data_IF_188556216161
#
_entry.id   IF_188556216161
#
_cell.length_a   1.000
_cell.length_b   1.000
_cell.length_c   1.000
_cell.angle_alpha   90.00
_cell.angle_beta   90.00
_cell.angle_gamma   90.00
#
_symmetry.space_group_name_H-M   'P 1'
#
loop_
_entity.id
_entity.type
_entity.pdbx_description
1 polymer ?
#
# COMPACT_ATOMS: atom_id res chain seq x y z
N UNK A 1 73.44 42.96 -108.87
CA UNK A 1 73.80 41.24 -108.36
C UNK A 1 74.53 41.33 -107.33
N UNK A 2 73.79 41.14 -106.36
CA UNK A 2 74.51 40.72 -104.47
C UNK A 2 74.16 39.12 -104.09
N UNK A 3 75.27 38.59 -104.18
CA UNK A 3 75.13 37.11 -103.26
C UNK A 3 74.36 37.35 -102.17
N UNK A 4 73.75 36.60 -101.37
CA UNK A 4 73.75 36.46 -99.56
C UNK A 4 74.49 35.80 -98.96
N UNK A 5 75.36 36.35 -97.67
CA UNK A 5 75.92 35.66 -97.04
C UNK A 5 75.55 34.55 -96.52
N UNK A 6 76.55 32.66 -96.60
CA UNK A 6 75.51 31.99 -95.49
C UNK A 6 76.57 31.85 -94.34
N UNK A 7 76.93 32.42 -94.20
CA UNK A 7 78.16 32.69 -92.65
C UNK A 7 76.95 32.81 -91.54
N UNK A 8 76.29 33.85 -91.56
CA UNK A 8 75.59 34.25 -90.47
C UNK A 8 74.23 33.12 -89.65
N UNK A 9 73.55 32.55 -90.79
CA UNK A 9 72.66 31.66 -90.75
C UNK A 9 73.24 30.54 -89.87
N UNK A 10 74.35 29.74 -90.28
CA UNK A 10 74.98 28.50 -89.23
C UNK A 10 75.27 29.01 -87.90
N UNK A 11 75.87 30.08 -87.71
CA UNK A 11 75.92 30.59 -86.44
C UNK A 11 74.71 30.66 -85.18
N UNK A 12 73.51 31.05 -86.06
CA UNK A 12 71.88 30.91 -85.50
C UNK A 12 71.04 29.73 -85.03
N UNK A 13 71.28 28.74 -86.19
CA UNK A 13 70.82 27.27 -86.05
C UNK A 13 71.91 26.71 -84.71
N UNK A 14 73.17 27.00 -84.39
CA UNK A 14 73.78 25.98 -83.69
C UNK A 14 73.67 26.51 -81.98
N UNK A 15 73.41 27.98 -81.87
CA UNK A 15 72.61 28.57 -80.89
C UNK A 15 71.77 28.02 -80.35
N UNK A 16 70.69 27.99 -81.00
CA UNK A 16 69.50 27.75 -80.74
C UNK A 16 69.37 26.19 -80.41
N UNK A 17 70.18 25.37 -80.76
CA UNK A 17 70.10 23.76 -80.24
C UNK A 17 70.97 23.51 -79.56
N UNK A 18 71.55 24.36 -79.09
CA UNK A 18 72.33 24.10 -77.19
C UNK A 18 71.70 24.79 -76.61
N UNK A 19 70.33 25.83 -76.96
CA UNK A 19 69.82 26.54 -75.85
C UNK A 19 69.07 25.34 -75.74
N UNK A 20 68.05 24.62 -76.90
CA UNK A 20 67.18 23.52 -76.41
C UNK A 20 67.69 22.32 -75.70
N UNK A 21 68.83 22.02 -76.06
CA UNK A 21 69.22 20.94 -75.28
C UNK A 21 69.88 21.25 -73.29
N UNK A 22 70.15 22.34 -73.78
CA UNK A 22 70.00 22.71 -72.08
C UNK A 22 68.96 23.22 -70.72
N UNK A 23 67.51 23.50 -72.42
CA UNK A 23 66.46 23.11 -71.89
C UNK A 23 65.53 21.71 -71.19
N UNK A 24 65.98 20.79 -72.51
CA UNK A 24 65.94 19.24 -72.25
C UNK A 24 66.36 18.87 -70.62
N UNK A 25 68.10 19.24 -70.70
CA UNK A 25 68.59 18.72 -69.57
C UNK A 25 67.81 19.04 -68.11
N UNK A 26 67.23 20.59 -68.32
CA UNK A 26 66.91 21.25 -66.88
C UNK A 26 65.51 20.40 -66.63
N UNK A 27 64.90 20.58 -67.93
CA UNK A 27 63.35 19.66 -67.44
C UNK A 27 63.45 18.87 -66.55
N UNK A 28 64.49 17.54 -67.75
CA UNK A 28 64.61 16.29 -66.98
C UNK A 28 65.28 16.11 -65.63
N UNK A 29 65.95 17.61 -65.45
CA UNK A 29 66.38 17.42 -63.48
C UNK A 29 65.59 17.62 -63.12
N UNK A 30 64.43 18.83 -63.09
CA UNK A 30 63.34 18.93 -62.68
C UNK A 30 62.45 18.02 -62.29
N UNK A 31 61.85 17.09 -63.55
CA UNK A 31 61.40 16.33 -63.47
C UNK A 31 62.24 14.99 -62.26
N UNK A 32 63.16 14.65 -62.63
CA UNK A 32 63.81 13.52 -61.34
C UNK A 32 63.74 13.96 -60.16
N UNK A 33 63.74 15.69 -59.83
CA UNK A 33 63.37 16.02 -58.49
C UNK A 33 62.40 15.59 -58.28
N UNK A 34 61.27 16.16 -58.91
CA UNK A 34 59.88 15.79 -59.10
C UNK A 34 59.65 14.59 -58.55
N UNK A 35 59.99 13.42 -59.22
CA UNK A 35 60.05 12.24 -58.90
C UNK A 35 60.82 11.50 -57.56
N UNK A 36 61.90 12.04 -57.06
CA UNK A 36 62.72 11.73 -55.90
C UNK A 36 61.78 12.44 -54.70
N UNK A 37 61.33 13.46 -54.73
CA UNK A 37 59.94 13.61 -53.87
C UNK A 37 58.95 13.45 -53.63
N UNK A 38 58.20 13.21 -55.35
CA UNK A 38 57.16 11.76 -54.54
C UNK A 38 57.61 10.51 -53.60
N UNK A 39 58.57 9.89 -54.77
CA UNK A 39 58.99 8.69 -53.82
C UNK A 39 59.08 8.43 -52.32
N UNK A 40 60.00 9.77 -51.82
CA UNK A 40 60.14 10.20 -50.43
C UNK A 40 58.61 11.01 -49.93
N UNK A 41 57.66 10.73 -50.08
CA UNK A 41 56.55 10.79 -49.90
C UNK A 41 55.75 9.64 -49.20
N UNK A 42 55.99 8.44 -50.00
CA UNK A 42 55.28 7.09 -49.29
C UNK A 42 55.91 6.39 -48.44
N UNK A 43 56.66 7.18 -47.73
CA UNK A 43 57.16 6.02 -46.25
C UNK A 43 56.77 6.85 -45.29
N UNK A 44 55.98 7.70 -45.08
CA UNK A 44 54.91 8.27 -43.53
C UNK A 44 54.58 7.08 -43.73
N UNK A 45 55.11 6.26 -42.37
CA UNK A 45 54.67 5.22 -41.41
C UNK A 45 53.36 5.82 -40.67
N UNK A 46 52.53 5.28 -41.32
CA UNK A 46 50.70 5.83 -40.61
C UNK A 46 51.16 5.30 -39.05
N UNK A 47 51.48 6.16 -38.19
CA UNK A 47 51.19 6.12 -36.88
C UNK A 47 50.13 5.17 -36.62
N UNK A 48 49.46 3.86 -36.09
CA UNK A 48 48.64 3.45 -36.40
C UNK A 48 48.39 3.94 -34.61
N UNK A 49 47.76 5.32 -34.22
CA UNK A 49 47.40 5.24 -32.84
C UNK A 49 46.56 4.37 -32.67
N UNK A 50 47.31 3.40 -31.50
CA UNK A 50 46.16 2.30 -30.72
C UNK A 50 44.92 3.21 -29.73
N UNK A 51 43.98 2.98 -30.07
CA UNK A 51 43.24 3.35 -29.18
C UNK A 51 43.19 2.82 -27.83
N UNK A 52 43.03 4.24 -27.18
CA UNK A 52 42.79 3.70 -25.53
C UNK A 52 41.52 3.22 -25.43
N UNK A 53 41.34 1.77 -24.50
CA UNK A 53 40.03 1.18 -23.93
C UNK A 53 40.32 1.02 -22.54
N UNK A 54 39.00 1.33 -21.85
CA UNK A 54 38.78 0.48 -20.62
C UNK A 54 38.36 -1.18 -20.33
N UNK A 55 38.69 -1.37 -19.76
CA UNK A 55 38.71 -2.85 -19.72
C UNK A 55 37.74 -3.47 -18.26
N UNK A 56 37.48 -4.79 -18.10
CA UNK A 56 36.64 -5.04 -17.25
C UNK A 56 36.71 -6.49 -17.23
N UNK A 57 36.98 -6.94 -16.29
CA UNK A 57 37.03 -8.42 -15.83
C UNK A 57 35.91 -8.96 -15.82
N UNK A 58 35.10 -10.07 -16.69
CA UNK A 58 34.30 -10.81 -16.46
C UNK A 58 33.94 -11.60 -15.42
N UNK A 59 33.33 -11.31 -14.17
CA UNK A 59 32.21 -12.32 -13.09
C UNK A 59 30.91 -12.29 -12.94
N UNK A 60 30.77 -12.95 -12.61
CA UNK A 60 29.24 -13.75 -11.99
C UNK A 60 28.60 -12.56 -10.96
N UNK A 61 27.73 -11.80 -11.41
CA UNK A 61 27.33 -11.01 -10.00
C UNK A 61 25.71 -10.97 -10.35
N UNK A 62 25.37 -10.39 -9.31
CA UNK A 62 23.71 -10.56 -9.03
C UNK A 62 23.33 -9.13 -9.94
N UNK A 63 22.32 -9.46 -10.20
CA UNK A 63 21.77 -8.19 -11.51
C UNK A 63 20.30 -8.37 -10.56
N UNK A 64 20.28 -6.93 -10.51
CA UNK A 64 19.41 -6.14 -9.90
C UNK A 64 18.50 -5.21 -11.08
N UNK A 65 17.11 -5.01 -10.98
CA UNK A 65 16.12 -4.23 -11.51
C UNK A 65 15.99 -2.86 -10.59
N UNK A 66 15.57 -1.89 -11.29
CA UNK A 66 14.90 -0.86 -10.57
C UNK A 66 13.72 -0.94 -10.91
N UNK A 67 12.50 -0.61 -10.08
CA UNK A 67 11.65 -0.08 -10.49
C UNK A 67 10.78 1.24 -9.91
N UNK A 68 10.01 2.29 -10.85
CA UNK A 68 10.15 3.39 -10.47
C UNK A 68 8.93 3.34 -10.07
N UNK A 69 8.56 4.08 -8.86
CA UNK A 69 7.62 4.29 -7.74
C UNK A 69 7.16 5.57 -8.00
N UNK A 70 5.58 5.50 -7.96
CA UNK A 70 4.96 6.95 -8.06
C UNK A 70 3.54 6.77 -7.94
N UNK A 71 3.29 7.86 -6.86
CA UNK A 71 2.08 7.72 -6.28
C UNK A 71 1.68 8.99 -5.40
N UNK A 72 0.11 8.63 -4.48
CA UNK A 72 -0.22 9.54 -4.14
C UNK A 72 -0.44 9.44 -1.94
N UNK A 73 0.50 10.02 -1.79
CA UNK A 73 -0.15 10.08 -0.15
C UNK A 73 -1.22 10.20 -0.06
N UNK A 74 -2.17 9.09 1.00
CA UNK A 74 -2.66 9.05 1.80
C UNK A 74 -2.63 9.02 3.02
N UNK A 75 -3.82 10.01 3.82
CA UNK A 75 -3.30 9.82 5.00
C UNK A 75 -3.80 8.58 5.85
N UNK A 76 -3.49 7.77 7.33
CA UNK A 76 -4.13 6.77 7.64
C UNK A 76 -5.45 6.35 7.41
N UNK A 77 -6.36 7.29 7.82
CA UNK A 77 -7.70 7.00 7.40
C UNK A 77 -8.58 8.72 6.85
N UNK A 78 -9.43 8.49 6.65
CA UNK A 78 -10.42 9.75 6.24
C UNK A 78 -11.93 9.44 6.89
N UNK A 79 -12.53 9.78 7.37
CA UNK A 79 -13.50 9.85 8.14
C UNK A 79 -14.73 10.63 7.88
N UNK A 80 -15.58 10.31 7.43
CA UNK A 80 -17.19 11.13 7.16
C UNK A 80 -17.52 11.13 8.40
N UNK A 81 -17.94 12.28 8.94
CA UNK A 81 -19.47 11.57 9.94
C UNK A 81 -20.67 12.24 9.12
N UNK A 82 -21.34 11.07 9.41
CA UNK A 82 -22.25 11.27 8.54
C UNK A 82 -23.72 11.71 9.49
N UNK A 83 -24.85 12.62 9.45
CA UNK A 83 -25.52 12.60 10.06
C UNK A 83 -27.04 11.60 9.74
N UNK A 84 -26.96 11.12 11.20
CA UNK A 84 -28.26 9.34 10.98
C UNK A 84 -29.56 10.08 11.17
N UNK A 85 -29.75 11.26 12.11
CA UNK A 85 -31.28 11.74 12.17
C UNK A 85 -31.24 13.38 11.81
N UNK A 86 -32.28 13.47 10.68
CA UNK A 86 -32.68 14.87 10.29
C UNK A 86 -32.50 16.05 11.55
N UNK A 87 -32.39 17.24 11.96
CA UNK A 87 -32.20 18.26 12.58
C UNK A 87 -31.77 19.49 12.91
N UNK A 88 -31.79 20.00 13.74
CA UNK A 88 -31.18 21.72 13.64
C UNK A 88 -29.86 21.55 14.71
N UNK A 89 -28.81 21.94 14.16
CA UNK A 89 -26.94 22.53 14.61
C UNK A 89 -27.76 23.27 15.92
N UNK A 90 -27.49 22.37 16.94
CA UNK A 90 -27.47 23.67 18.59
C UNK A 90 -25.88 24.18 18.53
N UNK A 91 -24.98 23.34 18.39
CA UNK A 91 -23.21 23.77 18.76
C UNK A 91 -22.48 23.16 17.94
N UNK A 92 -21.49 23.68 17.09
CA UNK A 92 -19.89 23.34 16.22
C UNK A 92 -18.70 23.74 17.20
N UNK A 93 -18.67 22.81 17.95
CA UNK A 93 -16.75 23.38 18.86
C UNK A 93 -15.81 22.57 17.69
N UNK A 94 -15.93 23.19 16.03
CA UNK A 94 -14.50 23.01 15.91
C UNK A 94 -14.63 23.49 14.22
N UNK A 95 -13.82 23.56 13.98
CA UNK A 95 -13.75 24.56 12.17
C UNK A 95 -12.44 24.07 11.40
N UNK A 96 -12.61 24.26 10.24
CA UNK A 96 -11.15 23.67 9.34
C UNK A 96 -10.02 23.70 10.29
N UNK A 97 -9.17 23.01 10.06
CA UNK A 97 -7.93 22.94 10.48
C UNK A 97 -8.23 22.66 11.72
N UNK A 98 -8.70 22.38 13.25
CA UNK A 98 -9.03 22.18 14.15
C UNK A 98 -8.19 20.67 14.49
N UNK A 99 -7.27 20.39 15.16
CA UNK A 99 -7.20 19.01 15.75
C UNK A 99 -8.19 18.70 17.11
N UNK A 100 -7.90 17.69 16.87
CA UNK A 100 -9.30 17.05 17.80
C UNK A 100 -8.45 15.54 18.81
N UNK A 101 -8.35 15.01 19.88
CA UNK A 101 -8.80 13.76 19.68
C UNK A 101 -9.54 12.81 20.10
N UNK A 102 -9.58 11.73 20.33
CA UNK A 102 -10.89 10.70 19.91
C UNK A 102 -11.53 11.50 21.39
N UNK A 103 -12.67 11.13 20.91
CA UNK A 103 -14.36 11.73 22.27
C UNK A 103 -14.57 12.54 22.44
N UNK A 104 -13.31 13.73 21.60
CA UNK A 104 -13.80 15.41 21.88
C UNK A 104 -15.05 15.18 21.06
N UNK A 105 -16.02 16.69 21.61
CA UNK A 105 -17.66 16.59 21.38
C UNK A 105 -17.30 17.61 20.01
N UNK A 106 -17.67 17.32 18.60
CA UNK A 106 -17.47 18.29 17.51
C UNK A 106 -18.67 19.04 17.14
N UNK A 107 -19.78 18.10 17.52
CA UNK A 107 -21.16 19.24 17.28
C UNK A 107 -22.16 18.62 18.04
N UNK A 108 -22.80 18.99 18.27
CA UNK A 108 -24.39 18.84 19.23
C UNK A 108 -25.52 19.15 18.54
N UNK A 109 -26.25 18.32 17.69
CA UNK A 109 -27.90 18.55 17.34
C UNK A 109 -28.97 19.07 18.24
N UNK A 110 -29.98 19.75 18.31
CA UNK A 110 -31.16 20.09 18.95
C UNK A 110 -31.19 18.63 20.11
N UNK A 111 -31.10 18.71 21.23
CA UNK A 111 -31.18 17.46 22.23
C UNK A 111 -32.30 17.54 22.93
N UNK A 112 -33.42 18.40 22.89
CA UNK A 112 -34.69 18.71 23.90
C UNK A 112 -35.64 17.74 23.64
N UNK A 113 -35.93 17.48 22.95
CA UNK A 113 -36.82 16.33 22.27
C UNK A 113 -36.24 14.94 22.46
N UNK A 114 -35.50 14.84 22.17
CA UNK A 114 -34.62 12.90 22.06
C UNK A 114 -34.35 12.98 23.72
N UNK A 115 -33.87 13.70 24.35
CA UNK A 115 -34.04 13.83 25.84
C UNK A 115 -35.12 13.53 26.36
N UNK A 116 -35.92 14.25 26.42
CA UNK A 116 -37.63 13.94 26.51
C UNK A 116 -38.13 12.44 26.51
N UNK A 117 -37.90 12.26 25.20
CA UNK A 117 -38.29 11.05 24.77
C UNK A 117 -37.72 9.54 25.67
N UNK A 118 -35.92 9.85 25.97
CA UNK A 118 -35.42 9.26 26.61
C UNK A 118 -35.54 8.96 27.78
N UNK A 119 -35.92 9.96 28.74
CA UNK A 119 -36.53 10.60 29.98
C UNK A 119 -37.72 9.49 30.43
N UNK A 120 -38.70 9.55 29.73
CA UNK A 120 -40.05 9.10 29.18
C UNK A 120 -39.38 7.63 29.40
N UNK A 121 -38.90 6.90 28.27
CA UNK A 121 -38.27 6.06 28.00
C UNK A 121 -38.25 4.88 29.46
N UNK A 122 -37.12 5.70 29.96
CA UNK A 122 -36.68 5.58 31.19
C UNK A 122 -37.82 5.40 32.48
N UNK A 123 -39.03 6.17 32.33
CA UNK A 123 -39.47 5.84 33.43
C UNK A 123 -40.78 5.20 33.40
N UNK A 124 -41.23 4.76 31.98
CA UNK A 124 -41.69 3.52 31.85
C UNK A 124 -41.30 2.02 31.75
N UNK A 125 -39.94 2.05 32.01
CA UNK A 125 -39.12 0.93 32.20
C UNK A 125 -38.83 1.07 33.81
N UNK A 126 -39.03 1.52 34.15
CA UNK A 126 -38.58 1.35 35.85
C UNK A 126 -39.99 1.33 36.39
N UNK A 127 -41.19 1.70 35.65
CA UNK A 127 -42.50 1.26 35.91
C UNK A 127 -42.83 -0.33 35.97
N UNK A 128 -41.84 -0.41 34.33
CA UNK A 128 -42.81 -2.10 34.46
C UNK A 128 -41.57 -3.02 34.98
N UNK A 129 -40.48 -2.66 35.37
CA UNK A 129 -39.51 -3.69 36.61
C UNK A 129 -40.25 -3.13 37.60
N UNK A 130 -40.36 -2.14 38.46
CA UNK A 130 -41.28 -2.16 39.96
C UNK A 130 -42.68 -3.09 39.51
N UNK A 131 -43.35 -3.30 38.79
CA UNK A 131 -44.30 -4.04 38.73
C UNK A 131 -43.92 -5.60 38.50
N UNK A 132 -43.22 -6.16 37.38
CA UNK A 132 -42.54 -7.01 37.48
C UNK A 132 -41.95 -7.65 38.78
N UNK A 133 -41.20 -7.05 39.75
CA UNK A 133 -40.89 -7.09 40.96
C UNK A 133 -42.31 -7.92 42.12
N UNK A 134 -42.94 -6.83 42.04
CA UNK A 134 -44.37 -6.99 42.58
C UNK A 134 -44.85 -8.06 42.24
N UNK A 135 -45.26 -8.36 41.16
CA UNK A 135 -45.57 -9.33 40.78
C UNK A 135 -45.09 -10.82 41.26
N UNK A 136 -43.62 -10.73 40.87
CA UNK A 136 -42.90 -11.91 41.46
C UNK A 136 -43.20 -12.18 42.96
N UNK A 137 -42.71 -11.41 44.07
CA UNK A 137 -42.98 -11.37 44.97
C UNK A 137 -44.50 -11.38 45.78
N UNK A 138 -45.12 -10.98 45.03
CA UNK A 138 -46.61 -11.40 45.64
C UNK A 138 -46.74 -12.90 45.35
N UNK A 139 -46.83 -13.59 43.59
CA UNK A 139 -46.72 -14.63 43.34
C UNK A 139 -46.21 -15.74 44.82
N UNK A 140 -43.93 -15.43 45.03
CA UNK A 140 -43.80 -15.77 45.72
C UNK A 140 -44.39 -16.56 47.17
N UNK A 141 -44.52 -14.93 47.65
CA UNK A 141 -45.37 -14.86 49.36
C UNK A 141 -46.76 -15.81 49.59
N UNK A 142 -47.48 -15.73 48.37
CA UNK A 142 -48.49 -16.37 48.20
C UNK A 142 -48.34 -17.99 47.90
N UNK A 143 -47.36 -18.63 47.34
CA UNK A 143 -46.98 -20.40 47.58
C UNK A 143 -46.26 -20.43 48.40
N UNK A 144 -45.60 -19.72 49.63
CA UNK A 144 -44.82 -20.20 50.51
C UNK A 144 -46.30 -20.17 51.45
N UNK A 145 -47.01 -19.14 51.69
CA UNK A 145 -48.48 -19.28 52.45
C UNK A 145 -48.97 -20.59 52.31
N UNK A 146 -49.13 -20.53 50.98
CA UNK A 146 -50.29 -22.06 50.87
C UNK A 146 -49.72 -23.40 50.94
N UNK A 147 -48.21 -23.19 50.49
CA UNK A 147 -47.04 -24.23 50.97
C UNK A 147 -47.48 -24.70 52.61
N UNK A 148 -47.47 -23.73 53.59
CA UNK A 148 -47.20 -23.75 54.45
C UNK A 148 -49.06 -24.52 55.23
N UNK A 149 -49.95 -23.20 54.78
CA UNK A 149 -51.31 -24.34 55.18
C UNK A 149 -51.29 -25.41 54.93
N UNK A 150 -51.49 -26.11 53.32
CA UNK A 150 -51.52 -27.69 53.16
C UNK A 150 -49.87 -28.14 54.20
N UNK A 151 -49.30 -27.94 54.39
CA UNK A 151 -48.61 -28.80 55.45
C UNK A 151 -49.01 -29.04 56.70
N UNK A 152 -49.43 -27.79 57.43
CA UNK A 152 -50.28 -28.02 58.71
C UNK A 152 -51.38 -28.79 58.39
N UNK A 153 -52.18 -28.74 57.65
CA UNK A 153 -53.32 -29.57 57.58
C UNK A 153 -52.92 -30.88 57.45
N UNK A 154 -51.91 -31.41 56.50
CA UNK A 154 -51.45 -32.61 56.66
C UNK A 154 -51.12 -33.47 57.76
N UNK A 155 -50.23 -32.56 58.58
CA UNK A 155 -49.82 -32.92 60.05
C UNK A 155 -51.10 -33.41 60.89
N UNK A 156 -51.77 -32.41 60.89
CA UNK A 156 -53.31 -32.45 61.43
C UNK A 156 -53.99 -33.88 60.80
N UNK A 157 -54.23 -33.87 59.63
CA UNK A 157 -54.80 -35.31 59.11
C UNK A 157 -54.05 -36.30 59.77
N UNK A 158 -52.90 -36.40 59.40
CA UNK A 158 -51.72 -37.56 60.02
C UNK A 158 -52.28 -37.89 61.58
N UNK A 159 -52.36 -36.98 62.47
CA UNK A 159 -52.40 -37.05 63.78
C UNK A 159 -54.32 -37.42 63.98
N UNK A 160 -55.21 -37.06 63.48
CA UNK A 160 -56.80 -37.87 63.75
C UNK A 160 -56.38 -39.08 62.92
N UNK A 161 -55.78 -39.55 61.68
CA UNK A 161 -55.99 -40.42 61.33
C UNK A 161 -55.45 -41.49 62.72
N UNK A 162 -54.28 -40.82 63.54
CA UNK A 162 -53.51 -42.01 64.46
C UNK A 162 -54.73 -41.98 65.54
N UNK A 163 -55.39 -40.79 65.81
CA UNK A 163 -56.25 -41.10 66.95
C UNK A 163 -58.00 -41.60 66.49
N UNK A 164 -57.95 -41.43 65.52
CA UNK A 164 -59.26 -42.25 65.20
C UNK A 164 -59.08 -43.95 65.32
N UNK A 165 -57.64 -44.36 65.18
CA UNK A 165 -57.19 -45.85 65.03
C UNK A 165 -57.35 -46.41 65.96
N UNK A 166 -57.17 -45.43 67.45
CA UNK A 166 -56.88 -45.16 68.59
C UNK A 166 -58.31 -45.53 69.35
N UNK A 167 -59.35 -45.22 68.94
CA UNK A 167 -60.73 -45.02 69.06
C UNK A 167 -60.87 -43.75 70.20
N UNK A 168 -60.13 -42.20 69.86
CA UNK A 168 -59.93 -41.37 70.62
C UNK A 168 -60.67 -40.06 69.48
N UNK A 169 -61.24 -40.42 68.46
CA UNK A 169 -61.90 -39.07 67.83
C UNK A 169 -63.22 -39.87 67.15
N UNK A 170 -64.21 -39.19 67.01
CA UNK A 170 -65.32 -40.24 65.73
C UNK A 170 -64.79 -39.58 64.10
N UNK A 171 -65.57 -40.21 62.99
CA UNK A 171 -64.85 -40.80 61.82
C UNK A 171 -65.67 -39.28 61.27
N UNK A 172 -66.54 -38.45 61.92
CA UNK A 172 -67.45 -37.40 61.22
C UNK A 172 -65.87 -36.13 61.80
N UNK A 173 -64.86 -36.31 62.54
CA UNK A 173 -63.99 -35.25 62.99
C UNK A 173 -62.60 -35.82 62.05
N UNK A 174 -62.58 -37.11 61.68
CA UNK A 174 -61.23 -37.11 60.52
C UNK A 174 -61.91 -36.67 59.46
N UNK A 175 -63.16 -37.45 59.30
CA UNK A 175 -63.73 -36.82 57.79
C UNK A 175 -63.50 -35.14 56.98
N UNK A 176 -63.45 -34.50 58.52
CA UNK A 176 -63.29 -32.88 58.46
C UNK A 176 -62.19 -32.41 58.10
N UNK A 177 -61.29 -33.22 59.10
CA UNK A 177 -59.65 -32.69 58.51
C UNK A 177 -59.26 -33.71 57.40
N UNK A 178 -59.75 -34.87 56.64
CA UNK A 178 -59.11 -34.86 55.81
C UNK A 178 -59.49 -34.33 54.77
N UNK A 179 -60.99 -33.53 54.51
CA UNK A 179 -61.65 -31.90 53.85
C UNK A 179 -60.91 -31.08 53.59
N UNK A 180 -60.62 -30.41 54.81
CA UNK A 180 -59.25 -29.94 55.15
C UNK A 180 -58.48 -29.56 54.30
N UNK A 181 -57.18 -30.87 54.49
CA UNK A 181 -56.31 -31.09 53.86
C UNK A 181 -56.58 -31.08 52.51
N UNK A 182 -57.29 -31.47 51.53
CA UNK A 182 -57.40 -31.49 50.49
C UNK A 182 -58.44 -30.36 49.52
N UNK A 183 -59.39 -29.66 50.59
CA UNK A 183 -58.75 -27.90 50.56
C UNK A 183 -57.75 -27.02 49.72
N UNK A 184 -56.92 -27.40 51.37
CA UNK A 184 -55.78 -26.81 51.00
C UNK A 184 -54.77 -27.46 50.57
N UNK A 185 -54.40 -28.84 50.26
CA UNK A 185 -53.69 -29.06 49.06
C UNK A 185 -54.53 -28.39 47.43
N UNK A 186 -55.59 -28.65 47.18
CA UNK A 186 -56.23 -28.11 45.67
C UNK A 186 -56.11 -26.38 45.82
N UNK A 187 -55.85 -25.78 47.15
CA UNK A 187 -55.46 -24.25 47.08
C UNK A 187 -53.95 -23.91 46.90
N UNK A 188 -53.14 -24.87 47.47
CA UNK A 188 -51.68 -24.95 46.60
C UNK A 188 -51.05 -25.34 45.72
N UNK A 189 -51.91 -26.43 45.11
CA UNK A 189 -51.99 -26.67 43.63
C UNK A 189 -52.12 -26.05 42.49
N UNK A 190 -53.28 -25.14 43.22
CA UNK A 190 -54.06 -24.15 42.04
C UNK A 190 -53.01 -22.79 42.08
N UNK A 191 -52.32 -22.55 42.52
CA UNK A 191 -51.54 -21.38 42.59
C UNK A 191 -49.91 -22.20 42.07
N UNK A 192 -49.15 -23.49 42.76
CA UNK A 192 -48.22 -24.28 42.01
C UNK A 192 -47.82 -24.71 40.86
N UNK A 193 -49.48 -24.97 40.31
CA UNK A 193 -49.73 -25.48 38.89
C UNK A 193 -50.15 -24.46 37.90
N UNK A 194 -49.97 -23.40 38.29
CA UNK A 194 -50.12 -22.49 37.43
C UNK A 194 -49.35 -22.73 35.61
N UNK A 195 -50.23 -22.83 34.83
CA UNK A 195 -49.47 -22.72 33.45
C UNK A 195 -48.01 -21.98 33.62
N UNK A 196 -47.31 -22.71 33.72
CA UNK A 196 -46.14 -21.90 33.33
C UNK A 196 -44.95 -22.26 32.20
N UNK A 197 -44.25 -20.92 32.02
CA UNK A 197 -43.70 -21.33 30.70
C UNK A 197 -42.44 -21.20 31.19
N UNK A 198 -41.18 -21.77 30.78
CA UNK A 198 -39.73 -21.80 31.14
C UNK A 198 -39.73 -21.55 32.43
N UNK A 199 -40.59 -22.86 33.31
CA UNK A 199 -40.47 -22.79 34.43
C UNK A 199 -40.68 -21.78 35.38
N UNK A 200 -41.33 -20.79 34.99
CA UNK A 200 -42.07 -20.04 35.81
C UNK A 200 -43.41 -19.44 35.80
N UNK A 201 -44.48 -18.91 36.47
CA UNK A 201 -45.82 -18.70 36.63
C UNK A 201 -46.14 -17.80 34.98
N UNK A 202 -46.87 -18.72 34.27
CA UNK A 202 -47.22 -17.31 32.75
C UNK A 202 -47.13 -15.90 33.30
N UNK A 203 -47.83 -15.79 34.18
CA UNK A 203 -48.14 -13.66 34.88
C UNK A 203 -47.04 -13.21 35.24
N UNK A 204 -45.86 -14.05 35.73
CA UNK A 204 -44.82 -13.37 36.39
C UNK A 204 -43.47 -13.35 35.38
N UNK A 205 -44.09 -14.10 34.49
CA UNK A 205 -42.94 -14.40 32.99
C UNK A 205 -43.66 -13.03 32.10
N UNK A 206 -45.37 -13.00 31.59
CA UNK A 206 -45.43 -12.26 31.49
C UNK A 206 -45.06 -10.37 31.72
N UNK A 207 -45.13 -10.41 32.97
CA UNK A 207 -44.18 -9.29 33.47
C UNK A 207 -43.23 -8.68 33.38
N UNK A 208 -42.04 -9.86 33.22
CA UNK A 208 -40.74 -9.49 32.68
C UNK A 208 -40.68 -9.19 31.45
N UNK A 209 -41.11 -10.30 30.30
CA UNK A 209 -41.27 -9.90 29.32
C UNK A 209 -41.29 -8.66 28.92
N UNK A 210 -42.62 -7.96 29.67
CA UNK A 210 -43.13 -6.14 29.21
C UNK A 210 -41.95 -5.35 29.92
N UNK A 211 -41.64 -5.72 31.38
CA UNK A 211 -40.29 -4.95 31.55
C UNK A 211 -38.77 -5.11 30.57
N UNK A 212 -39.00 -6.57 29.64
CA UNK A 212 -37.90 -6.59 29.12
C UNK A 212 -37.76 -5.50 27.66
N UNK A 213 -39.00 -5.69 26.71
CA UNK A 213 -39.37 -5.22 26.21
C UNK A 213 -39.05 -3.46 26.89
N UNK A 214 -39.68 -2.53 27.36
CA UNK A 214 -39.52 -1.35 27.83
C UNK A 214 -38.03 -1.00 28.15
N UNK A 215 -37.13 -1.93 28.50
CA UNK A 215 -35.76 -1.90 28.78
C UNK A 215 -35.11 -1.53 27.10
N UNK A 216 -35.51 -2.22 26.15
CA UNK A 216 -34.94 -2.40 24.61
C UNK A 216 -35.93 -0.84 23.92
N UNK A 217 -37.28 -0.41 24.60
CA UNK A 217 -37.81 0.70 23.88
C UNK A 217 -36.56 2.33 24.77
N UNK A 218 -36.36 1.97 25.90
CA UNK A 218 -35.14 2.96 26.54
C UNK A 218 -33.91 3.11 25.96
N UNK A 219 -33.36 1.84 25.67
CA UNK A 219 -31.79 1.82 24.88
C UNK A 219 -31.89 2.03 23.60
N UNK A 220 -33.36 1.96 22.70
CA UNK A 220 -33.19 2.77 21.32
C UNK A 220 -33.15 4.43 21.87
N UNK A 221 -34.31 5.16 22.38
CA UNK A 221 -34.38 6.53 22.79
C UNK A 221 -32.47 6.93 23.43
N UNK A 222 -32.48 6.58 24.73
CA UNK A 222 -30.54 6.57 25.07
C UNK A 222 -29.76 6.58 23.97
N UNK A 223 -29.98 5.74 22.78
CA UNK A 223 -29.04 5.59 21.45
C UNK A 223 -29.12 6.73 20.68
N UNK A 224 -30.36 7.16 20.64
CA UNK A 224 -30.66 8.23 19.78
C UNK A 224 -30.44 10.05 20.41
N UNK A 225 -30.57 9.88 21.71
CA UNK A 225 -30.12 11.09 22.49
C UNK A 225 -28.40 10.67 22.02
N UNK A 226 -27.72 10.14 22.12
CA UNK A 226 -26.36 9.91 21.76
C UNK A 226 -25.59 10.21 20.89
N UNK A 227 -26.82 9.69 19.63
CA UNK A 227 -26.40 10.00 18.22
C UNK A 227 -26.57 11.21 17.72
N UNK A 228 -27.28 11.74 18.52
CA UNK A 228 -27.35 13.75 18.28
C UNK A 228 -25.98 14.43 18.71
N UNK A 229 -24.91 13.57 19.92
CA UNK A 229 -23.98 14.33 20.23
C UNK A 229 -22.79 13.49 19.68
N UNK A 230 -21.93 14.48 18.28
CA UNK A 230 -21.04 14.16 17.50
C UNK A 230 -19.62 14.01 18.23
N UNK A 231 -19.19 12.87 17.92
CA UNK A 231 -18.09 12.81 18.47
C UNK A 231 -16.50 12.24 17.85
N UNK A 232 -15.77 12.49 18.00
CA UNK A 232 -14.38 12.04 17.01
C UNK A 232 -14.02 10.85 17.21
N UNK A 233 -14.35 10.07 16.34
CA UNK A 233 -14.08 8.16 16.81
C UNK A 233 -12.53 8.59 16.92
N UNK A 234 -11.49 9.17 16.45
CA UNK A 234 -10.55 9.02 16.36
C UNK A 234 -9.04 10.50 16.64
N UNK A 235 -8.08 10.50 16.75
CA UNK A 235 -7.34 12.14 16.84
C UNK A 235 -7.85 11.93 15.40
N UNK A 236 -7.17 13.39 15.07
CA UNK A 236 -7.01 13.56 13.75
C UNK A 236 -7.27 15.57 14.06
N UNK A 237 -7.42 15.84 12.06
CA UNK A 237 -7.57 16.52 12.35
C UNK A 237 -8.61 16.79 10.87
N UNK A 238 -9.84 18.10 11.06
CA UNK A 238 -10.98 17.89 10.48
C UNK A 238 -10.47 18.98 9.33
N UNK A 239 -11.06 18.36 8.01
CA UNK A 239 -10.50 18.83 6.62
C UNK A 239 -11.98 18.70 5.77
N UNK A 240 -12.97 18.77 6.25
CA UNK A 240 -14.25 19.45 6.03
C UNK A 240 -14.96 20.10 6.92
N UNK A 241 -15.76 20.98 6.22
CA UNK A 241 -16.90 21.20 7.86
C UNK A 241 -18.43 22.05 6.65
N UNK A 242 -19.32 21.69 6.64
CA UNK A 242 -20.54 21.75 6.40
C UNK A 242 -21.62 21.97 7.27
N UNK A 243 -21.40 22.01 8.39
CA UNK A 243 -21.93 21.96 9.90
C UNK A 243 -22.07 23.24 10.40
N UNK A 244 -23.56 23.87 10.35
CA UNK A 244 -23.54 25.46 10.91
C UNK A 244 -24.10 25.76 11.91
N UNK A 245 -24.19 26.34 12.97
CA UNK A 245 -25.26 26.42 14.20
C UNK A 245 -26.57 27.35 13.69
N UNK A 246 -27.38 26.83 14.12
CA UNK A 246 -28.81 27.02 13.64
C UNK A 246 -29.13 26.22 12.28
N UNK A 247 -28.51 25.52 11.62
CA UNK A 247 -28.51 25.14 10.31
C UNK A 247 -29.33 23.99 10.38
N UNK A 248 -29.85 23.18 9.25
CA UNK A 248 -30.38 22.06 9.32
C UNK A 248 -30.11 21.32 8.50
N UNK A 249 -29.74 20.23 9.15
CA UNK A 249 -28.55 19.29 8.75
C UNK A 249 -29.71 17.53 8.45
N UNK A 250 -29.64 17.69 7.18
CA UNK A 250 -30.37 16.01 6.55
C UNK A 250 -29.67 15.15 7.22
N UNK A 251 -30.71 13.51 7.14
CA UNK A 251 -30.29 12.40 7.65
C UNK A 251 -29.13 12.25 6.50
N UNK A 252 -28.33 11.70 6.80
CA UNK A 252 -27.34 11.06 5.58
C UNK A 252 -26.33 12.31 4.70
N UNK A 253 -26.59 13.51 5.35
CA UNK A 253 -25.40 14.66 5.08
C UNK A 253 -24.25 14.28 5.92
N UNK A 254 -23.59 14.62 4.90
CA UNK A 254 -22.17 14.68 5.57
C UNK A 254 -21.54 16.29 6.28
N UNK A 255 -21.45 16.12 7.65
CA UNK A 255 -21.52 17.27 8.55
C UNK A 255 -19.95 17.81 8.51
N UNK A 256 -19.00 16.54 8.55
CA UNK A 256 -17.61 16.87 9.19
C UNK A 256 -16.35 15.53 8.38
N UNK A 257 -15.26 16.04 7.88
CA UNK A 257 -14.64 15.09 7.84
C UNK A 257 -13.12 15.16 8.69
N UNK A 258 -12.78 14.04 9.25
CA UNK A 258 -12.15 13.83 10.14
C UNK A 258 -11.09 13.05 9.89
N UNK A 259 -9.41 13.91 9.05
CA UNK A 259 -8.08 12.84 8.57
C UNK A 259 -7.15 12.48 9.98
N UNK A 260 -7.16 11.02 9.99
CA UNK A 260 -5.67 10.87 10.43
C UNK A 260 -4.61 10.97 10.20
N UNK A 261 -4.11 12.08 10.68
CA UNK A 261 -2.56 12.01 10.00
C UNK A 261 -1.27 11.66 11.08
N UNK A 262 -2.08 10.48 11.59
CA UNK A 262 -0.87 9.75 12.63
C UNK A 262 -0.15 8.90 12.03
N UNK A 263 -0.21 8.91 10.06
CA UNK A 263 0.55 7.71 9.40
C UNK A 263 0.28 8.59 8.24
N UNK A 264 0.87 7.92 7.12
CA UNK A 264 0.74 7.85 6.08
C UNK A 264 0.69 6.64 4.86
N UNK A 265 0.41 6.61 3.44
CA UNK A 265 0.64 5.27 2.68
C UNK A 265 0.36 6.21 1.68
N UNK A 266 1.51 5.29 0.49
CA UNK A 266 1.78 5.64 -0.76
C UNK A 266 0.91 4.00 -1.49
N UNK A 267 0.03 4.89 -2.53
CA UNK A 267 -0.26 3.69 -3.24
C UNK A 267 0.70 4.00 -4.30
N UNK A 268 1.07 2.88 -5.17
CA UNK A 268 2.00 3.22 -5.94
C UNK A 268 1.70 1.99 -7.36
N UNK A 269 1.21 2.31 -8.79
CA UNK A 269 0.52 1.26 -9.56
C UNK A 269 1.98 0.41 -10.26
N UNK A 270 2.20 -0.93 -10.11
CA UNK A 270 3.19 -1.78 -10.84
C UNK A 270 2.59 -2.25 -11.54
N UNK A 271 3.39 -3.27 -12.34
CA UNK A 271 3.43 -4.30 -13.49
C UNK A 271 3.29 -5.67 -13.20
N UNK A 272 2.51 -6.44 -13.21
CA UNK A 272 2.27 -7.84 -12.82
C UNK A 272 4.19 -8.45 -12.67
N UNK A 273 4.77 -8.29 -13.58
CA UNK A 273 6.29 -8.61 -13.22
C UNK A 273 6.93 -8.00 -12.68
N UNK A 274 6.64 -6.77 -12.10
CA UNK A 274 7.33 -6.19 -11.10
C UNK A 274 6.59 -6.71 -9.56
N UNK A 275 4.99 -7.02 -9.70
CA UNK A 275 4.23 -7.57 -8.35
C UNK A 275 5.25 -8.96 -7.77
N UNK A 276 5.26 -9.73 -8.78
CA UNK A 276 5.76 -11.06 -8.44
C UNK A 276 7.11 -10.86 -8.07
N UNK A 277 8.09 -10.05 -7.84
CA UNK A 277 9.09 -9.50 -7.43
C UNK A 277 9.18 -8.54 -5.95
N UNK A 278 8.43 -7.85 -6.14
CA UNK A 278 8.41 -7.40 -4.76
C UNK A 278 7.39 -8.01 -3.50
N UNK A 279 8.18 -7.89 -2.49
CA UNK A 279 7.86 -8.59 -1.41
C UNK A 279 7.73 -7.42 -0.34
N UNK A 280 6.96 -7.60 0.34
CA UNK A 280 6.77 -6.84 2.27
C UNK A 280 7.62 -7.16 2.76
N UNK A 281 7.44 -6.02 3.39
CA UNK A 281 9.03 -5.59 4.71
C UNK A 281 9.63 -5.09 3.81
N UNK A 282 9.93 -4.53 2.94
CA UNK A 282 10.98 -3.77 1.84
C UNK A 282 10.95 -2.81 1.72
N UNK A 283 12.14 -2.11 2.51
CA UNK A 283 12.25 -0.42 2.45
C UNK A 283 12.56 0.28 1.07
N UNK A 284 11.97 1.54 0.87
CA UNK A 284 12.24 2.28 -0.47
C UNK A 284 12.35 3.35 0.44
N UNK A 285 13.16 4.03 -0.50
CA UNK A 285 13.42 5.56 -0.36
C UNK A 285 12.08 6.04 -1.20
N UNK A 286 11.70 7.11 -0.51
CA UNK A 286 10.44 7.95 -1.64
C UNK A 286 11.26 9.74 -1.45
N UNK A 287 10.75 10.01 -3.00
CA UNK A 287 11.06 11.55 -2.26
C UNK A 287 9.88 12.25 -2.65
N UNK A 288 9.15 13.20 -1.97
CA UNK A 288 8.09 14.11 -1.68
C UNK A 288 8.85 15.55 -2.75
N UNK A 289 8.25 15.78 -3.61
CA UNK A 289 9.11 16.63 -4.36
C UNK A 289 8.39 18.15 -4.41
N UNK A 290 7.02 17.78 -3.83
CA UNK A 290 6.35 19.19 -3.82
C UNK A 290 7.28 20.17 -2.32
N UNK A 291 7.76 19.38 -1.77
CA UNK A 291 8.23 19.89 -0.08
C UNK A 291 10.16 19.46 -0.26
N UNK A 292 10.72 18.89 -1.16
CA UNK A 292 11.86 18.34 -1.34
C UNK A 292 12.43 17.56 -0.41
N UNK A 293 11.26 16.97 0.30
CA UNK A 293 11.72 15.84 1.62
C UNK A 293 11.83 14.38 1.44
N UNK A 294 12.90 13.71 1.52
CA UNK A 294 13.01 12.57 1.24
C UNK A 294 12.58 11.77 2.74
N UNK A 295 11.73 10.61 2.50
CA UNK A 295 11.53 9.81 3.43
C UNK A 295 11.77 8.43 3.25
N UNK A 296 11.60 7.52 4.14
CA UNK A 296 11.96 5.82 4.30
C UNK A 296 10.61 5.78 4.27
N UNK A 297 10.43 4.43 3.87
CA UNK A 297 9.19 3.89 3.99
C UNK A 297 9.37 2.35 3.86
N UNK A 298 8.09 1.56 4.22
CA UNK A 298 8.09 0.16 4.49
C UNK A 298 6.84 0.06 3.74
N UNK A 299 7.04 -1.21 2.25
CA UNK A 299 6.41 -1.66 1.72
C UNK A 299 5.09 -2.77 2.34
N UNK A 300 4.07 -2.46 2.30
CA UNK A 300 3.01 -3.27 3.57
C UNK A 300 2.20 -4.29 3.13
N UNK A 301 1.64 -3.70 2.06
CA UNK A 301 1.14 -4.44 0.70
C UNK A 301 1.32 -4.83 -0.48
N UNK A 302 1.06 -5.43 -1.08
CA UNK A 302 1.32 -6.25 -2.81
C UNK A 302 0.24 -6.55 -2.86
N UNK A 303 -0.86 -6.18 -3.65
CA UNK A 303 -2.56 -6.25 -4.15
C UNK A 303 -2.07 -7.93 -4.78
N UNK A 304 -2.45 -8.98 -4.54
CA UNK A 304 -3.08 -10.29 -4.83
C UNK A 304 -3.66 -10.08 -6.43
N UNK A 305 -4.48 -8.58 -6.64
CA UNK A 305 -5.07 -8.94 -7.81
C UNK A 305 -4.52 -8.00 -8.46
N UNK A 306 -4.88 -7.59 -9.92
CA UNK A 306 -5.34 -6.43 -10.52
C UNK A 306 -6.36 -5.40 -10.54
N UNK A 307 -5.71 -4.30 -10.72
CA UNK A 307 -7.06 -3.41 -10.38
C UNK A 307 -7.72 -3.42 -11.93
N UNK A 308 -9.36 -3.33 -12.09
CA UNK A 308 -9.72 -3.54 -13.74
C UNK A 308 -9.47 -2.08 -14.48
N UNK A 309 -9.40 -1.20 -14.20
CA UNK A 309 -9.23 0.09 -14.63
C UNK A 309 -8.13 0.29 -15.26
N UNK A 310 -7.01 0.11 -14.01
CA UNK A 310 -5.71 0.44 -14.59
C UNK A 310 -4.94 -0.75 -15.04
N UNK A 311 -5.51 -1.71 -14.65
CA UNK A 311 -4.70 -2.98 -15.15
C UNK A 311 -3.40 -3.37 -14.67
N UNK A 312 -3.21 -2.38 -13.55
CA UNK A 312 -2.12 -2.74 -13.03
C UNK A 312 -2.31 -3.00 -11.42
N UNK A 313 -1.09 -3.45 -10.64
CA UNK A 313 -1.42 -4.16 -9.22
C UNK A 313 -1.14 -2.99 -8.20
N UNK A 314 -1.35 -3.00 -7.19
CA UNK A 314 -1.28 -1.73 -6.04
C UNK A 314 -0.25 -2.16 -4.98
N UNK A 315 0.78 -1.49 -5.05
CA UNK A 315 1.72 -1.65 -4.07
C UNK A 315 1.72 -0.23 -3.11
N UNK A 316 1.06 -1.22 -1.60
CA UNK A 316 1.04 0.02 -0.45
C UNK A 316 2.46 0.17 -0.18
N UNK A 317 2.76 1.46 0.07
CA UNK A 317 4.15 2.06 0.91
C UNK A 317 3.87 2.87 2.19
N UNK A 318 4.04 2.47 3.43
CA UNK A 318 3.78 3.21 4.56
C UNK A 318 4.64 4.30 4.56
N UNK A 319 5.11 5.37 4.89
CA UNK A 319 5.68 6.38 5.03
C UNK A 319 6.39 5.89 7.04
N UNK A 320 7.57 5.93 6.97
CA UNK A 320 8.12 5.29 8.28
C UNK A 320 7.88 6.48 9.03
N UNK A 321 8.75 7.46 9.36
CA UNK A 321 8.79 8.68 10.07
C UNK A 321 8.43 9.87 8.98
N UNK A 322 7.21 10.06 8.76
CA UNK A 322 6.71 11.63 7.84
C UNK A 322 7.13 12.65 8.58
N UNK A 323 7.76 13.55 8.05
CA UNK A 323 7.86 15.37 8.75
C UNK A 323 6.87 15.62 8.93
N UNK A 324 6.81 17.13 9.51
CA UNK A 324 5.88 17.92 9.58
C UNK A 324 5.34 18.76 8.80
N UNK A 325 6.11 18.71 7.71
CA UNK A 325 5.62 19.09 6.13
C UNK A 325 4.74 18.28 5.53
N UNK A 326 4.49 16.94 5.84
CA UNK A 326 4.04 15.83 5.17
C UNK A 326 2.43 15.90 5.15
N UNK A 327 1.98 16.51 4.27
CA UNK A 327 0.40 15.79 4.15
C UNK A 327 -0.37 15.13 2.76
N UNK A 328 -1.53 14.46 3.35
CA UNK A 328 -2.31 13.91 2.60
C UNK A 328 -1.96 14.84 0.68
N UNK A 329 -2.68 13.68 0.00
CA UNK A 329 -2.53 14.55 -1.81
C UNK A 329 -0.55 14.73 -2.31
N UNK A 330 -0.42 14.86 -1.28
CA UNK A 330 1.50 15.18 -1.82
C UNK A 330 1.69 13.58 -2.78
N UNK A 331 2.26 13.86 -3.93
CA UNK A 331 2.82 12.44 -4.68
C UNK A 331 4.25 12.39 -4.45
N UNK A 332 4.76 11.39 -4.42
CA UNK A 332 5.97 10.55 -3.48
C UNK A 332 6.68 10.20 -5.01
N UNK A 333 7.80 10.15 -5.34
CA UNK A 333 8.45 9.38 -6.38
C UNK A 333 9.06 8.46 -5.49
N UNK A 334 9.65 7.25 -5.68
CA UNK A 334 10.63 6.37 -5.56
C UNK A 334 11.54 5.52 -6.44
N UNK A 335 12.56 4.63 -5.81
CA UNK A 335 12.88 3.91 -6.66
C UNK A 335 12.86 2.06 -6.05
N UNK A 336 12.52 1.29 -5.89
CA UNK A 336 12.74 -0.33 -5.56
C UNK A 336 13.42 -0.65 -6.29
N UNK A 337 14.83 -1.37 -5.66
CA UNK A 337 15.51 -2.46 -6.31
C UNK A 337 15.04 -3.66 -6.12
N UNK A 338 15.19 -4.76 -6.73
CA UNK A 338 14.69 -6.09 -6.11
C UNK A 338 16.04 -7.17 -7.19
N UNK A 339 16.21 -8.12 -6.91
CA UNK A 339 16.94 -8.62 -7.50
C UNK A 339 16.01 -9.53 -8.43
N UNK A 340 16.35 -9.81 -9.79
CA UNK A 340 16.43 -10.21 -10.92
C UNK A 340 16.98 -11.46 -10.98
N UNK A 341 18.03 -11.34 -11.06
CA UNK A 341 19.13 -13.18 -10.96
C UNK A 341 20.30 -12.83 -9.87
N UNK A 342 20.13 -13.94 -9.22
CA UNK A 342 21.31 -13.99 -7.87
C UNK A 342 22.38 -14.30 -8.67
N UNK A 343 22.74 -14.65 -10.08
CA UNK A 343 24.39 -14.95 -10.22
C UNK A 343 24.17 -14.98 -12.08
N UNK A 344 24.79 -13.87 -12.64
CA UNK A 344 25.03 -13.98 -13.91
C UNK A 344 26.03 -13.27 -14.54
N UNK A 345 26.39 -13.03 -15.73
CA UNK A 345 26.82 -12.05 -16.80
C UNK A 345 26.60 -11.11 -17.34
N UNK A 346 26.98 -10.08 -16.70
CA UNK A 346 26.29 -8.41 -17.05
C UNK A 346 27.20 -7.65 -17.49
N UNK A 347 27.19 -6.59 -18.56
CA UNK A 347 27.95 -5.56 -19.30
C UNK A 347 27.43 -4.32 -18.97
N UNK A 348 27.56 -3.23 -19.11
CA UNK A 348 27.21 -1.94 -19.20
C UNK A 348 26.83 -2.28 -20.83
N UNK A 349 25.91 -1.10 -21.16
CA UNK A 349 25.41 -1.32 -22.49
C UNK A 349 25.64 -0.95 -23.79
N UNK A 350 27.17 0.16 -23.14
CA UNK A 350 27.54 1.13 -23.60
C UNK A 350 28.71 -0.26 -24.29
N UNK A 351 29.11 -1.13 -23.66
CA UNK A 351 30.02 -2.47 -23.71
C UNK A 351 29.38 -3.24 -24.93
N UNK A 352 28.39 -3.48 -25.10
CA UNK A 352 27.84 -4.20 -26.18
C UNK A 352 27.52 -3.70 -27.69
N UNK A 353 27.79 -4.22 -28.68
CA UNK A 353 27.37 -3.65 -30.10
C UNK A 353 26.05 -4.56 -30.83
N UNK A 354 25.17 -3.86 -31.15
CA UNK A 354 24.01 -4.54 -31.83
C UNK A 354 24.38 -4.56 -33.03
N UNK A 355 24.52 -5.27 -33.97
CA UNK A 355 24.68 -5.02 -35.47
C UNK A 355 24.09 -6.36 -36.33
N UNK A 356 23.07 -5.73 -37.28
CA UNK A 356 22.31 -6.97 -38.10
C UNK A 356 21.02 -7.94 -36.94
N UNK A 357 20.86 -7.36 -35.94
CA UNK A 357 19.89 -7.84 -34.82
C UNK A 357 20.84 -8.91 -33.96
N UNK A 358 22.15 -8.64 -33.81
CA UNK A 358 23.04 -9.87 -33.20
C UNK A 358 23.57 -8.60 -32.23
N UNK A 359 24.10 -9.64 -31.47
CA UNK A 359 24.90 -8.86 -30.09
C UNK A 359 26.57 -8.73 -30.26
N UNK A 360 27.34 -8.48 -30.01
CA UNK A 360 28.74 -8.53 -30.08
C UNK A 360 29.52 -7.57 -29.01
N UNK A 361 30.50 -8.24 -28.57
CA UNK A 361 31.74 -7.59 -27.41
C UNK A 361 33.18 -7.48 -28.00
N UNK A 362 33.65 -7.15 -27.48
CA UNK A 362 35.29 -7.30 -27.74
C UNK A 362 36.07 -7.20 -26.55
N UNK A 363 36.22 -8.49 -26.40
CA UNK A 363 36.99 -9.71 -25.77
C UNK A 363 39.11 -9.20 -25.74
N UNK A 364 39.90 -8.88 -24.97
CA UNK A 364 41.35 -8.92 -25.01
C UNK A 364 41.54 -10.11 -24.97
N UNK A 365 42.57 -10.34 -26.27
CA UNK A 365 43.17 -11.54 -26.60
C UNK A 365 44.44 -10.92 -26.13
N UNK A 366 45.68 -12.19 -25.85
CA UNK A 366 47.15 -12.37 -26.05
C UNK A 366 47.65 -11.01 -26.85
N UNK A 367 48.50 -10.35 -26.29
CA UNK A 367 49.27 -9.26 -27.22
C UNK A 367 48.35 -7.68 -27.38
N UNK A 368 47.25 -7.66 -26.16
CA UNK A 368 46.31 -6.55 -26.53
C UNK A 368 45.80 -6.60 -27.57
N UNK A 369 44.87 -7.47 -28.11
CA UNK A 369 44.31 -7.46 -28.97
C UNK A 369 42.73 -7.59 -28.79
N UNK A 370 42.15 -6.46 -29.49
CA UNK A 370 40.70 -6.61 -29.50
C UNK A 370 40.39 -7.80 -30.30
N UNK A 371 39.64 -9.03 -29.64
CA UNK A 371 38.58 -9.86 -30.32
C UNK A 371 37.14 -9.57 -30.37
N UNK A 372 36.17 -9.56 -31.68
CA UNK A 372 35.05 -9.57 -31.67
C UNK A 372 34.46 -10.99 -31.34
N UNK A 373 33.84 -11.45 -30.40
CA UNK A 373 32.91 -12.01 -29.69
C UNK A 373 31.11 -11.93 -30.03
N UNK A 374 30.75 -12.97 -30.65
CA UNK A 374 29.12 -12.95 -30.46
C UNK A 374 28.65 -13.39 -29.33
N UNK A 375 27.66 -12.68 -28.79
CA UNK A 375 27.20 -12.93 -27.78
C UNK A 375 25.67 -13.07 -27.52
N UNK A 376 25.07 -14.19 -26.90
CA UNK A 376 23.62 -14.17 -27.03
C UNK A 376 22.81 -13.09 -25.34
N UNK A 377 22.51 -12.26 -25.65
CA UNK A 377 22.15 -11.39 -24.63
C UNK A 377 20.56 -11.59 -23.95
N UNK A 378 20.42 -11.65 -22.88
CA UNK A 378 19.59 -11.96 -22.26
C UNK A 378 18.63 -10.71 -21.47
N UNK A 379 18.40 -10.82 -20.13
CA UNK A 379 17.32 -9.68 -19.22
C UNK A 379 18.49 -8.19 -19.63
N UNK A 380 17.53 -7.47 -19.74
CA UNK A 380 18.31 -5.72 -19.54
C UNK A 380 17.57 -4.93 -18.50
N UNK A 381 18.56 -4.33 -17.80
CA UNK A 381 18.24 -3.07 -17.50
C UNK A 381 18.52 -1.56 -18.34
N UNK A 382 18.45 -0.42 -16.67
CA UNK A 382 18.47 1.00 -17.91
C UNK A 382 19.92 1.03 -18.01
N UNK A 383 20.95 0.17 -17.35
CA UNK A 383 22.18 0.76 -18.00
C UNK A 383 22.95 -0.78 -18.37
N UNK A 384 22.23 -1.89 -17.98
CA UNK A 384 23.11 -2.94 -18.53
C UNK A 384 22.18 -4.14 -18.88
N UNK A 385 23.01 -5.15 -20.28
CA UNK A 385 22.69 -6.62 -20.21
C UNK A 385 23.29 -7.75 -19.89
N UNK A 386 22.30 -8.40 -19.97
CA UNK A 386 22.77 -9.72 -18.99
C UNK A 386 23.34 -10.72 -20.94
N UNK A 387 24.44 -11.30 -20.50
CA UNK A 387 25.06 -11.94 -21.93
C UNK A 387 24.80 -13.56 -20.94
N UNK A 388 24.00 -14.25 -21.76
CA UNK A 388 23.80 -15.65 -21.51
C UNK A 388 24.67 -16.63 -22.14
N UNK A 389 25.23 -16.25 -23.47
CA UNK A 389 26.62 -17.30 -23.77
C UNK A 389 27.23 -16.07 -24.48
N UNK A 390 28.50 -16.71 -24.94
CA UNK A 390 29.82 -15.65 -25.74
C UNK A 390 30.82 -15.64 -24.67
N UNK A 391 30.85 -15.19 -23.08
CA UNK A 391 32.26 -14.84 -22.52
C UNK A 391 32.13 -15.85 -21.42
N UNK A 392 32.98 -16.56 -20.67
CA UNK A 392 33.58 -16.74 -19.47
C UNK A 392 34.65 -15.95 -18.50
N UNK A 393 34.03 -16.84 -17.47
CA UNK A 393 34.65 -15.91 -16.43
C UNK A 393 35.53 -15.77 -16.16
N UNK A 394 36.63 -14.55 -16.21
CA UNK A 394 37.73 -14.34 -16.24
C UNK A 394 38.18 -13.76 -17.59
N UNK A 395 37.39 -13.47 -18.53
CA UNK A 395 37.55 -12.85 -19.94
C UNK A 395 37.14 -11.48 -19.29
N UNK A 396 38.38 -10.70 -20.30
CA UNK A 396 38.51 -9.45 -20.15
C UNK A 396 38.13 -8.51 -21.16
N UNK A 397 36.93 -7.93 -21.24
CA UNK A 397 35.88 -7.20 -22.05
C UNK A 397 36.23 -5.59 -22.23
N UNK A 398 36.29 -5.12 -23.20
CA UNK A 398 36.38 -3.65 -23.45
C UNK A 398 35.07 -3.22 -23.61
N UNK A 399 35.09 -1.63 -22.69
CA UNK A 399 34.05 -1.23 -21.81
C UNK A 399 33.72 0.00 -23.13
N UNK A 400 34.59 0.56 -23.77
CA UNK A 400 34.35 1.86 -24.76
C UNK A 400 34.95 1.88 -26.06
N UNK A 401 35.05 2.72 -26.66
CA UNK A 401 35.33 3.66 -28.12
C UNK A 401 35.05 2.22 -28.93
N UNK A 402 33.84 1.60 -28.87
CA UNK A 402 33.77 0.03 -29.66
C UNK A 402 33.83 0.14 -31.31
N UNK A 403 32.64 1.62 -31.36
CA UNK A 403 33.12 2.20 -32.74
C UNK A 403 34.60 2.00 -34.04
N UNK A 404 35.49 2.22 -32.80
CA UNK A 404 36.61 2.36 -33.66
C UNK A 404 37.66 1.17 -33.86
N UNK A 405 36.62 0.25 -33.02
CA UNK A 405 37.73 -1.38 -33.16
C UNK A 405 37.05 -2.42 -33.90
N UNK A 406 38.32 -3.11 -34.66
CA UNK A 406 38.51 -3.92 -35.41
C UNK A 406 38.74 -5.42 -35.21
N UNK A 407 38.47 -6.78 -35.55
CA UNK A 407 38.78 -7.92 -34.82
C UNK A 407 40.37 -7.90 -34.80
N UNK A 408 40.72 -8.11 -34.31
CA UNK A 408 42.58 -8.87 -34.49
C UNK A 408 43.64 -7.17 -34.12
N UNK A 409 42.54 -6.13 -34.13
CA UNK A 409 43.02 -4.67 -33.78
C UNK A 409 43.92 -4.42 -32.54
N UNK A 410 45.31 -4.02 -32.26
CA UNK A 410 46.07 -3.61 -31.19
C UNK A 410 45.33 -2.61 -30.35
N UNK A 411 44.91 -2.50 -29.03
CA UNK A 411 44.88 -1.59 -28.25
C UNK A 411 45.59 -1.24 -27.54
N UNK A 412 45.68 -0.10 -26.53
CA UNK A 412 46.40 0.34 -25.27
C UNK A 412 45.04 0.67 -24.13
N UNK A 413 45.52 -0.06 -23.15
CA UNK A 413 44.60 -0.16 -21.89
C UNK A 413 44.86 0.84 -21.19
N UNK A 414 43.90 1.58 -21.12
CA UNK A 414 43.76 3.19 -20.20
C UNK A 414 44.31 2.07 -18.49
N UNK A 415 45.50 3.24 -18.18
CA UNK A 415 45.82 3.22 -16.83
C UNK A 415 44.47 3.07 -15.37
N UNK A 416 44.35 2.75 -14.96
CA UNK A 416 43.11 2.98 -13.83
C UNK A 416 43.15 3.91 -13.26
N UNK A 417 42.92 4.96 -13.44
CA UNK A 417 43.54 6.45 -11.84
C UNK A 417 42.43 5.90 -10.78
N UNK A 418 42.99 4.96 -9.85
CA UNK A 418 42.77 4.65 -8.63
C UNK A 418 42.10 5.93 -7.77
N UNK A 419 40.49 6.29 -7.61
CA UNK A 419 39.61 6.93 -7.31
C UNK A 419 39.45 5.89 -5.67
#
# INVERSE_FOLDING_TARGET
>A
MLRPDFTQAKKYILQHKLLSLLTICVMGAFLALGLKHLSNQQTAKRVVMKPVVHTQVVSRRPLYKSINLFGQLKAKAEIDIVNKYAGIVDEVNVDLGSKVQAGDILLVQHLDDARAEMLKAKARYAEAGANAATTDVSYSTGLARYEADYKLAQVNAERYRKLFAQGAVSRAELDSMEQTLANKKAQYEALALQQSYDGRPSQVYRQEQIAARREQEYIIAQNKYHDLIFKAPRAGIITYRDAEVGGYAPAGSRLLTLLDDSGFTVDCDITEAEAAAVTEGKQVELTLEAIGEVCQGTVVYVSPTRNRETNKFTLRIRLDEPGSGVKAGLFAKGSLQFLQKPSTIYLPKKAVLERDGKYFVYVLAKGNKAKRVAVAAGAANNESIELVQGLQVGDTVILDNLARLRDGMVVEIAKEEAK
#
